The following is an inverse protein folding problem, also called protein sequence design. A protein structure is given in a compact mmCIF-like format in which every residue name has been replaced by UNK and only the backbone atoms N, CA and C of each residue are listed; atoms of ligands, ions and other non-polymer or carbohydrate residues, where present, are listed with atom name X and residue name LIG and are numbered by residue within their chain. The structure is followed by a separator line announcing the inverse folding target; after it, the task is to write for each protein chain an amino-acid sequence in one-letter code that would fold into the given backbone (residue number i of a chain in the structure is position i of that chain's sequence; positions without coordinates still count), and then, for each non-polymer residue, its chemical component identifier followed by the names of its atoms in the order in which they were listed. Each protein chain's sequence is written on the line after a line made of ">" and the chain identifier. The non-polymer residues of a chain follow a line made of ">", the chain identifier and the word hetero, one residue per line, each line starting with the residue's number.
data_IF_977779151220
#
_entry.id   IF_977779151220
#
_cell.length_a   1.000
_cell.length_b   1.000
_cell.length_c   1.000
_cell.angle_alpha   90.00
_cell.angle_beta   90.00
_cell.angle_gamma   90.00
#
_symmetry.space_group_name_H-M   'P 1'
#
loop_
_entity.id
_entity.type
_entity.pdbx_description
1 polymer ?
#
# COMPACT_ATOMS: atom_id res chain seq x y z
N UNK A 1 -23.81 5.21 22.83
CA UNK A 1 -23.56 6.02 21.75
C UNK A 1 -22.57 5.89 21.55
N UNK A 2 -21.97 5.62 20.32
CA UNK A 2 -20.61 4.98 19.74
C UNK A 2 -19.66 6.44 19.52
N UNK A 3 -18.63 6.40 20.26
CA UNK A 3 -17.42 7.60 20.33
C UNK A 3 -16.89 7.22 18.76
N UNK A 4 -17.25 8.59 17.94
CA UNK A 4 -17.24 8.47 16.47
C UNK A 4 -15.40 8.43 15.74
N UNK A 5 -14.42 7.80 17.38
CA UNK A 5 -13.26 8.11 16.50
C UNK A 5 -12.96 6.16 16.78
N UNK A 6 -13.77 5.32 16.64
CA UNK A 6 -13.44 3.90 16.31
C UNK A 6 -14.25 3.74 14.89
N UNK A 7 -14.81 4.37 13.90
CA UNK A 7 -14.78 3.97 12.62
C UNK A 7 -13.28 3.85 12.25
N UNK A 8 -12.51 3.09 13.00
CA UNK A 8 -11.09 2.70 11.96
C UNK A 8 -11.49 1.39 11.10
N UNK A 9 -10.59 1.27 10.45
CA UNK A 9 -10.69 0.26 8.78
C UNK A 9 -11.04 -0.89 9.27
N UNK A 10 -10.74 -1.51 10.24
CA UNK A 10 -10.81 -3.25 10.65
C UNK A 10 -12.46 -3.21 11.36
N UNK A 11 -13.20 -2.57 11.88
CA UNK A 11 -14.27 -2.21 12.39
C UNK A 11 -15.44 -2.58 11.52
N UNK A 12 -15.28 -1.80 10.50
CA UNK A 12 -16.47 -2.24 9.45
C UNK A 12 -16.74 -3.57 8.86
N UNK A 13 -15.23 -4.12 9.29
CA UNK A 13 -15.23 -5.81 8.11
C UNK A 13 -15.30 -7.16 9.40
N UNK A 14 -14.54 -6.63 10.66
CA UNK A 14 -14.36 -7.86 11.78
C UNK A 14 -15.30 -7.61 12.88
N UNK A 15 -15.83 -8.28 13.89
CA UNK A 15 -15.78 -8.50 15.08
C UNK A 15 -14.60 -9.09 15.82
N UNK A 16 -13.71 -8.37 16.24
CA UNK A 16 -12.63 -7.95 17.08
C UNK A 16 -12.98 -7.46 18.21
N UNK A 17 -13.42 -8.95 19.22
CA UNK A 17 -13.12 -8.80 20.80
C UNK A 17 -12.26 -7.53 21.41
N UNK A 18 -12.65 -6.72 22.03
CA UNK A 18 -11.44 -5.98 22.59
C UNK A 18 -11.02 -6.44 23.40
N UNK A 19 -9.63 -6.28 23.83
CA UNK A 19 -8.78 -7.10 25.10
C UNK A 19 -8.17 -7.83 24.34
N UNK A 20 -7.13 -8.72 25.29
CA UNK A 20 -6.00 -9.68 24.64
C UNK A 20 -6.28 -10.15 23.03
N UNK A 21 -7.60 -10.94 23.76
CA UNK A 21 -7.79 -11.93 21.88
C UNK A 21 -7.73 -10.94 20.92
N UNK A 22 -8.44 -9.69 20.70
CA UNK A 22 -8.23 -8.37 19.81
C UNK A 22 -6.65 -8.68 18.81
N UNK A 23 -6.03 -8.27 20.13
CA UNK A 23 -4.85 -7.49 20.00
C UNK A 23 -3.92 -9.38 19.41
N UNK A 24 -4.31 -10.28 19.88
CA UNK A 24 -3.59 -11.61 19.72
C UNK A 24 -3.82 -11.78 18.07
N UNK A 25 -5.10 -11.71 17.78
CA UNK A 25 -5.24 -11.66 16.33
C UNK A 25 -4.76 -11.14 15.18
N UNK A 26 -4.76 -9.33 15.89
CA UNK A 26 -4.01 -8.32 15.18
C UNK A 26 -2.72 -8.82 14.96
N UNK A 27 -1.82 -9.34 16.10
CA UNK A 27 -0.62 -9.67 15.75
C UNK A 27 -0.66 -10.63 14.48
N UNK A 28 -1.31 -11.67 15.27
CA UNK A 28 -1.59 -12.88 14.00
C UNK A 28 -1.46 -12.63 12.80
N UNK A 29 -2.28 -11.80 12.05
CA UNK A 29 -2.63 -10.97 10.88
C UNK A 29 -1.16 -10.26 10.63
N UNK A 30 -0.50 -9.42 11.17
CA UNK A 30 0.75 -8.39 10.64
C UNK A 30 1.84 -10.06 11.10
N UNK A 31 2.06 -10.59 11.46
CA UNK A 31 2.87 -11.48 11.03
C UNK A 31 2.66 -12.41 9.91
N UNK A 32 1.13 -12.66 9.61
CA UNK A 32 0.91 -13.46 8.56
C UNK A 32 1.21 -12.46 6.95
N UNK A 33 0.67 -11.80 7.30
CA UNK A 33 1.00 -10.22 6.28
C UNK A 33 2.54 -10.21 5.77
N UNK A 34 3.12 -10.07 7.42
CA UNK A 34 4.12 -9.70 6.74
C UNK A 34 5.70 -11.21 6.68
N UNK A 35 5.24 -11.99 7.16
CA UNK A 35 5.39 -13.33 6.48
C UNK A 35 5.38 -13.58 5.10
N UNK A 36 4.20 -12.69 4.39
CA UNK A 36 3.83 -13.57 3.11
C UNK A 36 4.61 -12.16 2.28
N UNK A 37 4.72 -11.15 2.56
CA UNK A 37 5.58 -9.86 2.09
C UNK A 37 7.05 -10.30 2.06
N UNK A 38 7.39 -10.97 3.04
CA UNK A 38 9.25 -11.52 3.32
C UNK A 38 8.97 -12.54 2.19
N UNK A 39 7.99 -13.83 2.24
CA UNK A 39 8.53 -14.77 1.11
C UNK A 39 8.48 -14.17 -0.35
N UNK A 40 7.39 -13.12 -1.09
CA UNK A 40 7.34 -12.56 -2.04
C UNK A 40 8.48 -11.92 -2.73
N UNK A 41 8.97 -10.80 -1.47
CA UNK A 41 10.31 -10.16 -1.60
C UNK A 41 11.34 -10.91 -1.63
N UNK A 42 12.05 -12.11 -1.11
CA UNK A 42 12.93 -13.35 -1.31
C UNK A 42 12.65 -13.76 -2.80
N UNK A 43 11.51 -13.88 -3.11
CA UNK A 43 11.38 -14.19 -4.39
C UNK A 43 11.42 -13.74 -5.94
N UNK A 44 11.68 -12.03 -5.00
CA UNK A 44 11.82 -10.73 -6.20
C UNK A 44 10.53 -11.02 -6.58
N UNK A 45 8.82 -11.34 -6.56
CA UNK A 45 7.50 -10.78 -7.26
C UNK A 45 7.20 -9.63 -6.31
N UNK A 46 6.62 -8.82 -7.50
CA UNK A 46 5.94 -7.63 -6.95
C UNK A 46 4.39 -8.24 -6.21
N UNK A 47 4.07 -8.14 -5.49
CA UNK A 47 2.71 -8.21 -4.46
C UNK A 47 2.25 -7.03 -3.88
N UNK A 48 0.98 -7.05 -3.45
CA UNK A 48 0.61 -6.03 -2.92
C UNK A 48 0.29 -6.55 -1.72
N UNK A 49 0.82 -4.95 -0.56
CA UNK A 49 0.83 -5.27 0.79
C UNK A 49 -0.57 -4.69 1.48
N UNK A 50 -1.32 -4.41 0.96
CA UNK A 50 -2.84 -4.46 1.13
C UNK A 50 -3.36 -5.45 1.01
N UNK A 51 -3.56 -6.30 0.51
CA UNK A 51 -4.14 -8.09 -0.14
C UNK A 51 -3.29 -9.13 1.03
N UNK A 52 -1.77 -8.22 1.43
CA UNK A 52 -1.27 -9.32 2.20
C UNK A 52 -1.95 -9.19 3.80
N UNK A 53 -1.90 -7.70 3.95
CA UNK A 53 -2.67 -7.49 5.13
C UNK A 53 -4.05 -7.77 5.35
N UNK A 54 -4.83 -7.13 4.31
CA UNK A 54 -6.30 -8.40 4.42
C UNK A 54 -6.80 -9.70 4.18
N UNK A 55 -5.38 -10.05 4.08
CA UNK A 55 -5.89 -11.53 3.95
C UNK A 55 -5.44 -12.20 5.30
N UNK A 56 -3.75 -11.97 5.88
CA UNK A 56 -3.79 -11.71 6.67
C UNK A 56 -4.83 -11.41 7.91
N UNK A 57 -5.57 -10.81 8.34
CA UNK A 57 -6.70 -10.39 9.01
C UNK A 57 -7.57 -11.10 8.85
N UNK A 58 -8.45 -11.34 7.53
CA UNK A 58 -9.21 -12.25 7.64
C UNK A 58 -8.88 -13.74 8.13
N UNK A 59 -7.73 -14.11 7.73
CA UNK A 59 -7.30 -15.42 8.24
C UNK A 59 -7.23 -15.78 9.27
N UNK A 60 -6.72 -14.43 10.48
CA UNK A 60 -6.10 -14.56 11.86
C UNK A 60 -7.93 -14.95 12.55
N UNK A 61 -8.76 -14.20 11.55
CA UNK A 61 -9.77 -14.09 12.28
C UNK A 61 -11.11 -15.58 12.06
N UNK A 62 -11.02 -16.06 10.61
CA UNK A 62 -11.36 -17.40 10.20
C UNK A 62 -10.53 -18.40 11.42
N UNK A 63 -9.11 -18.44 11.55
CA UNK A 63 -8.65 -19.22 12.49
C UNK A 63 -8.77 -19.26 13.80
N UNK A 64 -9.40 -17.65 14.04
CA UNK A 64 -10.41 -17.68 15.19
C UNK A 64 -11.90 -18.10 16.09
N UNK A 65 -12.33 -18.81 14.80
CA UNK A 65 -13.41 -18.99 14.88
C UNK A 65 -14.73 -18.05 14.79
N UNK A 66 -14.62 -17.09 14.24
CA UNK A 66 -15.20 -15.88 14.09
C UNK A 66 -15.26 -15.48 12.35
N UNK A 67 -17.06 -15.03 12.54
CA UNK A 67 -17.33 -14.99 11.25
C UNK A 67 -16.67 -13.58 10.38
N UNK A 68 -16.70 -13.63 9.19
CA UNK A 68 -16.14 -12.34 8.55
C UNK A 68 -17.16 -12.12 7.50
N UNK A 69 -17.81 -10.84 7.66
CA UNK A 69 -18.62 -9.89 6.51
C UNK A 69 -18.18 -10.40 5.23
N UNK A 70 -18.49 -10.62 3.96
CA UNK A 70 -17.91 -10.59 2.83
C UNK A 70 -18.46 -9.81 1.74
N UNK A 71 -19.56 -8.87 2.41
CA UNK A 71 -20.32 -8.52 1.80
C UNK A 71 -19.45 -6.59 1.64
N UNK A 72 -19.08 -6.20 2.68
CA UNK A 72 -18.51 -5.11 2.83
C UNK A 72 -16.77 -5.49 2.05
N UNK A 73 -16.48 -6.24 2.60
CA UNK A 73 -14.78 -6.48 1.89
C UNK A 73 -14.81 -6.71 0.67
N UNK A 74 -15.46 -6.96 -0.15
CA UNK A 74 -15.75 -7.01 -1.21
C UNK A 74 -16.43 -5.93 -2.31
N UNK A 75 -16.86 -5.00 -1.16
CA UNK A 75 -17.92 -3.67 -1.82
C UNK A 75 -16.63 -2.35 -1.78
N UNK A 76 -16.47 -2.19 -0.66
CA UNK A 76 -15.62 -1.29 -0.33
C UNK A 76 -14.05 -1.76 -0.30
N UNK A 77 -13.70 -2.68 -0.36
CA UNK A 77 -12.38 -3.03 -0.74
C UNK A 77 -11.95 -3.28 -2.16
N UNK A 78 -12.36 -4.64 -2.80
CA UNK A 78 -12.07 -4.73 -3.81
C UNK A 78 -12.57 -4.81 -5.14
N UNK A 79 -13.62 -4.11 -4.87
CA UNK A 79 -14.57 -3.36 -6.09
C UNK A 79 -13.55 -2.10 -6.50
N UNK A 80 -13.50 -0.93 -5.38
CA UNK A 80 -12.81 0.39 -5.38
C UNK A 80 -11.16 0.07 -6.12
N UNK A 81 -10.69 -1.33 -5.58
CA UNK A 81 -9.15 -1.63 -5.96
C UNK A 81 -9.20 -2.11 -7.06
N UNK A 82 -10.19 -2.72 -8.16
CA UNK A 82 -10.54 -2.92 -9.40
C UNK A 82 -10.37 -2.03 -9.99
N UNK A 83 -11.51 -1.12 -9.61
CA UNK A 83 -12.55 0.03 -10.47
C UNK A 83 -11.26 1.17 -10.51
N UNK A 84 -10.44 1.14 -9.39
CA UNK A 84 -8.91 2.06 -9.34
C UNK A 84 -8.02 2.10 -10.81
N UNK A 85 -7.70 0.69 -10.50
CA UNK A 85 -6.54 -0.08 -11.62
C UNK A 85 -7.45 0.58 -13.21
N UNK A 86 -8.42 0.29 -13.49
CA UNK A 86 -9.18 0.83 -14.64
C UNK A 86 -8.95 2.33 -15.23
N UNK A 87 -8.92 3.20 -14.43
CA UNK A 87 -8.96 4.33 -14.52
C UNK A 87 -7.76 4.59 -14.54
N UNK A 88 -6.95 4.61 -13.40
CA UNK A 88 -5.78 4.74 -13.30
C UNK A 88 -4.71 4.60 -15.03
N UNK A 89 -5.05 3.37 -14.84
CA UNK A 89 -4.76 2.72 -16.62
C UNK A 89 -5.15 3.21 -17.76
N UNK A 90 -6.35 3.82 -17.93
CA UNK A 90 -7.27 4.85 -18.33
C UNK A 90 -6.42 6.01 -18.44
N UNK A 91 -6.22 6.84 -17.44
CA UNK A 91 -5.72 8.16 -17.69
C UNK A 91 -4.18 8.65 -17.65
N UNK A 92 -3.47 7.52 -17.60
CA UNK A 92 -2.37 7.17 -17.74
C UNK A 92 -1.86 6.71 -19.59
N UNK A 93 -2.79 6.44 -20.09
CA UNK A 93 -2.81 6.06 -21.45
C UNK A 93 -3.00 7.66 -22.00
N UNK A 94 -4.33 7.85 -21.88
CA UNK A 94 -4.51 9.51 -22.26
C UNK A 94 -3.15 10.25 -21.77
N UNK A 95 -2.76 10.65 -20.91
CA UNK A 95 -1.61 11.39 -20.42
C UNK A 95 -0.49 11.37 -21.42
N UNK A 96 -0.07 9.83 -21.63
CA UNK A 96 0.84 9.45 -22.71
C UNK A 96 0.55 9.45 -23.67
N UNK A 97 -0.75 9.37 -24.42
CA UNK A 97 -0.96 9.97 -25.83
C UNK A 97 -1.00 11.60 -25.98
N UNK A 98 -1.58 12.31 -24.98
CA UNK A 98 -1.03 13.56 -24.70
C UNK A 98 0.19 13.74 -24.84
N UNK A 99 1.00 13.56 -24.12
CA UNK A 99 2.21 13.73 -24.17
C UNK A 99 3.51 13.50 -25.78
N UNK A 100 2.93 12.52 -26.25
CA UNK A 100 3.66 11.92 -27.34
C UNK A 100 2.73 13.22 -28.55
N UNK A 101 1.49 13.33 -28.50
CA UNK A 101 1.30 14.44 -29.39
C UNK A 101 1.44 15.86 -29.05
N UNK A 102 1.60 15.66 -27.87
CA UNK A 102 2.83 17.38 -27.48
C UNK A 102 4.05 17.38 -28.30
N UNK A 103 4.66 16.14 -28.33
CA UNK A 103 6.18 16.41 -28.61
C UNK A 103 6.48 16.31 -29.96
N UNK A 104 5.29 15.71 -30.97
CA UNK A 104 5.41 14.84 -32.19
C UNK A 104 6.13 16.05 -33.08
N UNK A 105 6.28 17.28 -32.88
CA UNK A 105 7.10 18.63 -33.69
C UNK A 105 8.31 18.65 -33.20
N UNK A 106 8.72 18.32 -32.00
CA UNK A 106 9.80 19.10 -31.18
C UNK A 106 11.14 18.26 -31.53
N UNK A 107 12.29 19.01 -31.39
CA UNK A 107 13.28 18.09 -31.85
C UNK A 107 13.64 16.61 -31.21
N UNK A 108 13.97 15.60 -30.97
CA UNK A 108 14.48 14.66 -29.87
C UNK A 108 15.11 15.23 -28.61
N UNK A 109 16.40 15.67 -29.08
CA UNK A 109 16.99 16.05 -28.13
C UNK A 109 16.63 17.25 -26.80
N UNK A 110 15.69 17.99 -27.59
CA UNK A 110 15.22 18.86 -26.25
C UNK A 110 14.45 18.03 -25.68
N UNK A 111 13.51 17.47 -26.07
CA UNK A 111 12.69 16.84 -25.41
C UNK A 111 12.77 15.60 -24.68
N UNK A 112 13.80 15.26 -25.10
CA UNK A 112 14.62 14.06 -24.25
C UNK A 112 14.76 14.54 -22.66
N UNK A 113 15.50 15.42 -22.80
CA UNK A 113 15.95 16.46 -21.82
C UNK A 113 14.76 16.93 -20.60
N UNK A 114 14.04 17.54 -21.56
CA UNK A 114 12.72 17.91 -20.72
C UNK A 114 12.21 16.42 -20.26
N UNK A 115 12.00 15.97 -20.87
CA UNK A 115 11.52 14.59 -20.18
C UNK A 115 11.97 13.87 -18.94
N UNK A 116 13.23 13.76 -19.08
CA UNK A 116 14.32 13.21 -18.15
C UNK A 116 14.11 14.08 -16.71
N UNK A 117 13.65 15.03 -16.74
CA UNK A 117 13.71 16.61 -15.68
C UNK A 117 12.46 15.74 -15.08
N UNK A 118 11.17 15.99 -16.42
CA UNK A 118 10.12 15.71 -15.20
C UNK A 118 9.93 14.22 -15.15
N UNK A 119 10.45 13.04 -15.59
CA UNK A 119 10.43 11.88 -15.03
C UNK A 119 11.28 11.89 -13.62
N UNK A 120 12.29 12.70 -13.40
CA UNK A 120 12.77 12.67 -12.45
C UNK A 120 11.53 13.53 -10.91
N UNK A 121 11.13 14.40 -11.75
CA UNK A 121 9.90 14.71 -10.60
C UNK A 121 9.19 14.20 -10.05
N UNK A 122 8.21 13.36 -11.39
CA UNK A 122 7.05 12.21 -11.43
C UNK A 122 7.42 11.49 -10.68
N UNK A 123 9.00 10.82 -10.72
CA UNK A 123 9.08 9.91 -9.71
C UNK A 123 9.54 10.17 -8.18
N UNK A 124 9.59 11.30 -8.18
CA UNK A 124 9.96 11.86 -6.82
C UNK A 124 8.49 11.98 -5.87
N UNK A 125 7.88 12.60 -6.89
CA UNK A 125 6.13 12.96 -6.28
C UNK A 125 4.96 11.27 -6.27
N UNK A 126 5.65 10.56 -7.39
CA UNK A 126 5.21 9.06 -6.77
C UNK A 126 5.68 8.34 -5.49
N UNK A 127 7.04 8.72 -5.40
CA UNK A 127 7.53 8.11 -4.35
C UNK A 127 6.82 8.61 -2.47
N UNK A 128 6.83 9.77 -3.12
CA UNK A 128 6.21 10.44 -1.52
C UNK A 128 5.17 10.08 -1.50
N UNK A 129 3.65 9.84 -2.60
CA UNK A 129 2.30 9.71 -2.43
C UNK A 129 2.16 8.33 -1.98
N UNK A 130 3.48 7.02 -2.70
CA UNK A 130 3.48 5.93 -1.58
C UNK A 130 3.96 6.16 -0.53
N UNK A 131 5.05 6.42 0.18
CA UNK A 131 5.16 7.25 1.39
C UNK A 131 4.34 7.89 2.52
N UNK A 132 2.97 8.22 2.10
CA UNK A 132 1.94 8.74 2.58
C UNK A 132 1.24 8.02 2.61
N UNK A 133 0.24 6.50 1.81
CA UNK A 133 0.17 6.02 1.92
C UNK A 133 0.20 4.64 2.08
N UNK A 134 1.56 4.84 2.70
CA UNK A 134 1.97 3.18 3.52
C UNK A 134 2.07 3.81 5.16
N UNK A 135 2.25 5.03 5.63
CA UNK A 135 2.05 6.17 6.77
C UNK A 135 0.83 5.76 7.15
N UNK A 136 -0.31 6.41 6.27
CA UNK A 136 -1.72 5.71 6.21
C UNK A 136 -2.25 4.13 6.97
N UNK A 137 -1.85 3.73 6.44
CA UNK A 137 -1.83 1.99 6.85
C UNK A 137 -1.09 1.58 8.37
N UNK A 138 -0.34 2.58 8.61
CA UNK A 138 0.14 2.02 9.26
C UNK A 138 -0.41 2.79 10.82
N UNK A 139 -0.50 4.21 10.50
CA UNK A 139 -1.54 4.68 11.39
C UNK A 139 -2.94 3.91 12.11
N UNK A 140 -3.69 3.29 11.02
CA UNK A 140 -4.94 2.88 11.10
C UNK A 140 -4.34 1.36 11.62
N UNK A 141 -3.21 0.57 11.57
CA UNK A 141 -3.00 -0.39 12.76
C UNK A 141 -2.54 0.12 13.99
N UNK A 142 -1.99 1.25 14.02
CA UNK A 142 -1.98 1.53 15.22
C UNK A 142 -3.05 1.98 15.82
N UNK A 143 -3.95 2.70 15.21
CA UNK A 143 -4.99 2.92 15.95
C UNK A 143 -6.11 1.79 16.44
N UNK A 144 -6.34 1.06 15.53
CA UNK A 144 -6.68 -0.21 15.78
C UNK A 144 -6.37 -0.82 17.22
N UNK A 145 -4.81 -1.06 17.17
CA UNK A 145 -3.87 -1.87 18.37
C UNK A 145 -4.82 -1.25 19.79
N UNK A 146 -4.80 0.53 19.49
CA UNK A 146 -4.88 1.25 20.47
C UNK A 146 -6.47 0.80 21.04
N UNK A 147 -7.54 0.92 20.14
CA UNK A 147 -8.33 0.82 20.27
C UNK A 147 -8.66 -0.59 20.78
N UNK A 148 -7.88 -1.59 20.84
CA UNK A 148 -7.90 -2.97 21.14
C UNK A 148 -7.58 -3.47 23.12
N UNK A 149 -6.42 -2.33 22.79
CA UNK A 149 -5.59 -1.87 24.26
C UNK A 149 -6.40 -1.45 25.22
N UNK A 150 -7.52 -0.53 24.82
CA UNK A 150 -8.35 1.14 25.77
C UNK A 150 -7.22 1.60 25.90
N UNK A 151 -6.07 2.03 25.08
CA UNK A 151 -4.95 3.07 25.35
C UNK A 151 -5.43 4.10 25.03
N UNK A 152 -5.01 5.10 24.98
CA UNK A 152 -5.06 6.57 24.49
C UNK A 152 -3.95 6.97 23.28
N UNK A 153 -4.55 7.51 22.19
CA UNK A 153 -4.27 7.81 20.75
C UNK A 153 -2.90 9.00 20.80
N UNK A 154 -3.08 9.59 22.16
CA UNK A 154 -2.14 11.24 22.64
C UNK A 154 -0.50 10.83 22.91
N UNK A 155 -0.03 10.90 22.48
CA UNK A 155 1.68 10.92 22.95
C UNK A 155 1.91 9.62 22.10
N UNK A 156 1.40 9.25 21.24
CA UNK A 156 1.87 7.54 20.32
C UNK A 156 2.54 8.35 18.96
N UNK A 157 3.00 9.29 19.04
CA UNK A 157 3.58 9.91 17.38
C UNK A 157 4.62 9.20 17.47
N UNK A 158 5.62 9.09 18.39
CA UNK A 158 6.67 8.31 18.24
C UNK A 158 6.63 6.97 17.54
N UNK A 159 5.40 6.26 18.17
CA UNK A 159 5.77 5.33 17.24
C UNK A 159 5.71 5.12 15.81
N UNK A 160 4.80 6.38 15.43
CA UNK A 160 4.61 6.49 14.00
C UNK A 160 5.89 6.65 13.04
N UNK A 161 7.29 7.70 14.00
CA UNK A 161 8.32 8.35 13.81
C UNK A 161 9.06 7.17 13.59
N UNK A 162 9.08 5.91 14.08
CA UNK A 162 9.92 4.92 14.25
C UNK A 162 9.52 4.18 12.96
N UNK A 163 7.72 3.81 12.83
CA UNK A 163 7.74 3.31 11.02
C UNK A 163 8.01 4.11 10.02
N UNK A 164 7.92 5.23 10.67
CA UNK A 164 8.58 6.32 9.01
C UNK A 164 9.92 5.61 8.92
N UNK A 165 10.81 5.82 9.90
CA UNK A 165 12.24 5.54 9.68
C UNK A 165 12.35 4.01 9.35
N UNK A 166 11.69 3.23 9.68
CA UNK A 166 11.56 1.61 9.59
C UNK A 166 11.14 1.69 7.90
N UNK A 167 10.33 2.36 7.37
CA UNK A 167 9.96 1.90 5.93
C UNK A 167 10.97 2.63 4.75
N UNK A 168 10.95 3.49 5.47
CA UNK A 168 12.54 4.46 4.75
C UNK A 168 13.86 3.77 4.65
N UNK A 169 14.09 3.41 5.81
CA UNK A 169 15.52 1.95 5.97
C UNK A 169 15.10 0.88 4.92
N UNK A 170 14.15 0.02 5.37
CA UNK A 170 13.27 -0.99 4.39
C UNK A 170 13.63 -0.67 2.76
N UNK A 171 12.83 0.53 2.74
CA UNK A 171 13.23 0.97 0.88
C UNK A 171 14.74 1.09 0.34
N UNK A 172 15.09 1.94 1.02
CA UNK A 172 16.71 1.90 0.94
C UNK A 172 17.87 0.68 0.75
N UNK A 173 17.64 -0.28 1.55
CA UNK A 173 18.30 -1.97 1.97
C UNK A 173 17.28 -2.47 0.75
N UNK A 174 16.47 -2.64 0.47
CA UNK A 174 15.43 -3.93 0.37
C UNK A 174 15.09 -3.84 -0.90
N UNK A 175 14.72 -2.61 -1.61
CA UNK A 175 13.61 -1.77 -2.62
C UNK A 175 14.08 -2.71 -4.26
N UNK A 176 15.41 -3.02 -4.27
CA UNK A 176 16.32 -3.10 -5.50
C UNK A 176 15.60 -4.78 -6.44
N UNK A 177 15.23 -5.66 -5.17
CA UNK A 177 15.20 -6.56 -5.76
C UNK A 177 14.01 -6.95 -6.88
N UNK A 178 13.17 -6.10 -5.96
CA UNK A 178 11.42 -6.17 -6.98
C UNK A 178 11.74 -4.99 -8.00
N UNK A 179 12.45 -3.94 -7.82
CA UNK A 179 12.45 -2.85 -9.19
C UNK A 179 12.96 -3.66 -10.30
N UNK A 180 14.36 -4.89 -9.71
CA UNK A 180 15.21 -4.80 -10.97
C UNK A 180 13.99 -6.19 -11.25
N UNK A 181 13.08 -6.62 -11.00
CA UNK A 181 12.11 -7.98 -11.50
C UNK A 181 11.23 -7.06 -12.48
N UNK A 182 10.56 -5.91 -11.85
CA UNK A 182 9.52 -5.02 -12.62
C UNK A 182 10.44 -4.53 -14.24
N UNK A 183 11.73 -3.65 -14.05
CA UNK A 183 12.30 -2.96 -14.90
C UNK A 183 12.83 -4.18 -15.97
N UNK A 184 13.07 -5.47 -15.80
CA UNK A 184 13.72 -6.15 -16.74
C UNK A 184 12.94 -7.40 -17.02
N UNK A 185 11.83 -7.58 -16.76
CA UNK A 185 11.20 -8.67 -16.71
C UNK A 185 9.54 -8.35 -16.75
N UNK A 186 9.09 -7.15 -16.40
CA UNK A 186 7.53 -7.10 -17.00
C UNK A 186 7.84 -5.83 -17.89
N UNK A 187 8.21 -4.84 -17.77
CA UNK A 187 8.55 -3.58 -18.45
C UNK A 187 9.53 -3.95 -19.76
N UNK A 188 9.09 -3.57 -20.82
CA UNK A 188 10.44 -3.77 -21.92
C UNK A 188 10.64 -2.34 -22.24
N UNK A 189 11.68 -1.84 -21.77
CA UNK A 189 11.99 -0.27 -22.17
C UNK A 189 13.26 -0.12 -23.54
N UNK A 190 12.61 -0.19 -24.43
CA UNK A 190 12.95 0.00 -25.44
C UNK A 190 13.69 1.41 -25.84
N UNK A 191 15.29 1.34 -25.81
CA UNK A 191 15.32 3.01 -26.23
C UNK A 191 14.44 3.63 -27.71
N UNK A 192 13.55 4.60 -27.17
CA UNK A 192 13.45 5.52 -28.58
C UNK A 192 14.51 5.84 -29.81
N UNK A 193 14.73 4.61 -30.49
CA UNK A 193 15.78 4.85 -31.60
C UNK A 193 14.54 5.26 -32.65
#
# INVERSE_FOLDING_TARGET
>A
MGNPATASFPDEFIDTAAGRDGLALLLAALLGATAWNLITWRLGLPTSSTHALLGGLTGAVLAGGRSVDWAPLLTSLVLPLVGLTVVAGGVAALAMGALIWAAHRQPPATTNRRLRIAQSVTASAVALGHGMHDGQRVAAVLLLALALADAPVAGQTWVLIWAAVAIGAGTLVGGWRITRTVARRIVRIEPAT
#
